data_IF_062047999104
#
_entry.id   IF_062047999104
#
_cell.length_a   1.000
_cell.length_b   1.000
_cell.length_c   1.000
_cell.angle_alpha   90.00
_cell.angle_beta   90.00
_cell.angle_gamma   90.00
#
_symmetry.space_group_name_H-M   'P 1'
#
loop_
_entity.id
_entity.type
_entity.pdbx_description
1 polymer ?
#
# COMPACT_ATOMS: atom_id res chain seq x y z
N UNK A 1 -14.10 13.22 -0.74
CA UNK A 1 -13.54 13.01 0.94
C UNK A 1 -12.57 13.36 0.87
N UNK A 2 -11.37 14.10 1.43
CA UNK A 2 -10.05 13.93 1.90
C UNK A 2 -9.36 12.75 2.11
N UNK A 3 -8.79 11.61 1.73
CA UNK A 3 -8.55 10.50 1.57
C UNK A 3 -7.42 10.35 3.03
N UNK A 4 -7.77 9.63 4.17
CA UNK A 4 -6.47 10.21 5.18
C UNK A 4 -5.63 8.87 4.38
N UNK A 5 -4.29 9.19 4.70
CA UNK A 5 -3.31 8.20 4.81
C UNK A 5 -3.34 6.89 5.53
N UNK A 6 -2.87 5.68 5.49
CA UNK A 6 -2.96 4.62 5.91
C UNK A 6 -2.64 4.86 7.60
N UNK A 7 -1.67 5.41 7.51
CA UNK A 7 -0.78 5.72 9.21
C UNK A 7 -1.76 6.40 10.00
N UNK A 8 -2.45 7.79 9.48
CA UNK A 8 -3.36 8.25 9.78
C UNK A 8 -2.62 9.53 10.05
N UNK A 9 -1.12 9.75 9.79
CA UNK A 9 -1.05 11.10 10.12
C UNK A 9 -0.73 12.17 8.82
N UNK A 10 -1.45 12.28 7.90
CA UNK A 10 -1.77 13.05 6.94
C UNK A 10 -3.04 12.85 6.02
N UNK A 11 -3.15 14.23 5.07
CA UNK A 11 -4.34 13.21 3.88
C UNK A 11 -3.25 13.80 2.84
N UNK A 12 -3.94 12.37 2.23
CA UNK A 12 -3.37 12.34 0.95
C UNK A 12 -3.99 13.01 -0.64
N UNK A 13 -3.27 13.66 -1.03
CA UNK A 13 -3.88 14.77 -2.42
C UNK A 13 -4.02 13.62 -3.45
N UNK A 14 -2.99 12.74 -3.98
CA UNK A 14 -3.01 11.67 -4.63
C UNK A 14 -2.55 9.91 -4.39
N UNK A 15 -2.71 9.53 -4.99
CA UNK A 15 -1.82 8.26 -5.06
C UNK A 15 -0.86 7.70 -6.30
N UNK A 16 0.19 6.77 -5.76
CA UNK A 16 1.19 6.21 -6.64
C UNK A 16 0.40 5.28 -6.70
N UNK A 17 1.04 4.49 -8.51
CA UNK A 17 0.87 3.05 -8.81
C UNK A 17 2.41 2.47 -8.71
N UNK A 18 3.07 1.54 -8.45
CA UNK A 18 4.27 1.51 -8.91
C UNK A 18 4.12 -0.32 -8.57
N UNK A 19 5.27 -0.85 -9.32
CA UNK A 19 5.90 -2.28 -8.65
C UNK A 19 7.04 -1.89 -7.68
N UNK A 20 6.53 -2.64 -6.92
CA UNK A 20 7.60 -2.95 -6.01
C UNK A 20 8.34 -3.98 -5.63
N UNK A 21 8.21 -4.70 -6.56
CA UNK A 21 9.16 -6.34 -6.69
C UNK A 21 10.36 -6.20 -7.36
N UNK A 22 11.15 -6.74 -6.48
CA UNK A 22 12.79 -6.48 -7.53
C UNK A 22 12.74 -7.67 -8.22
N UNK A 23 11.88 -8.89 -8.42
CA UNK A 23 11.73 -9.90 -9.13
C UNK A 23 11.30 -9.11 -10.85
N UNK A 24 11.88 -9.31 -12.12
CA UNK A 24 11.01 -8.42 -12.72
C UNK A 24 10.18 -9.75 -13.41
N UNK A 25 10.28 -11.08 -13.13
CA UNK A 25 9.44 -12.08 -13.90
C UNK A 25 7.89 -12.25 -12.44
N UNK A 26 8.12 -11.85 -11.60
CA UNK A 26 6.88 -11.53 -10.24
C UNK A 26 6.46 -10.07 -9.61
N UNK A 27 5.91 -9.38 -11.22
CA UNK A 27 5.70 -8.30 -10.55
C UNK A 27 5.07 -8.03 -9.33
N UNK A 28 4.65 -7.50 -8.35
CA UNK A 28 3.98 -6.89 -6.66
C UNK A 28 3.20 -5.16 -7.38
N UNK A 29 2.51 -4.89 -7.86
CA UNK A 29 1.69 -3.55 -7.83
C UNK A 29 1.41 -3.28 -6.64
N UNK A 30 1.85 -1.99 -6.22
CA UNK A 30 1.09 -1.87 -4.72
C UNK A 30 0.51 -0.25 -5.14
N UNK A 31 -0.35 0.22 -4.87
CA UNK A 31 -1.09 1.70 -4.59
C UNK A 31 -1.36 2.04 -3.43
N UNK A 32 -0.66 3.18 -3.39
CA UNK A 32 0.13 4.26 -2.41
C UNK A 32 -0.25 5.63 -2.30
N UNK A 33 -0.51 6.38 -1.41
CA UNK A 33 -0.18 7.81 -0.84
C UNK A 33 0.58 8.05 -1.76
N UNK A 34 0.70 9.33 -2.32
CA UNK A 34 1.90 10.14 -2.71
C UNK A 34 3.12 11.27 -1.82
N UNK A 35 2.12 11.32 -0.94
CA UNK A 35 2.84 11.79 0.88
C UNK A 35 3.54 10.84 1.84
N UNK A 36 3.40 9.54 1.62
CA UNK A 36 3.93 8.60 2.74
C UNK A 36 4.86 7.63 2.04
N UNK A 37 6.09 7.29 3.08
CA UNK A 37 7.11 6.43 2.14
C UNK A 37 6.30 4.68 2.28
N UNK A 38 6.51 4.25 1.65
CA UNK A 38 6.31 2.84 1.30
C UNK A 38 6.54 1.89 2.91
N UNK A 39 5.59 1.11 3.08
CA UNK A 39 5.55 0.16 4.20
C UNK A 39 6.89 -1.06 4.19
N UNK A 40 8.03 -0.79 4.75
CA UNK A 40 9.14 -1.88 5.35
C UNK A 40 8.16 -3.45 4.99
N UNK A 41 9.00 -4.28 4.47
CA UNK A 41 8.90 -5.89 4.68
C UNK A 41 7.80 -6.30 5.77
N UNK A 42 6.81 -6.32 5.81
CA UNK A 42 6.19 -7.07 6.99
C UNK A 42 5.38 -6.01 7.85
N UNK A 43 5.34 -5.28 7.86
CA UNK A 43 4.31 -4.18 8.27
C UNK A 43 2.84 -4.24 7.63
N UNK A 44 2.98 -4.45 6.08
CA UNK A 44 1.75 -5.32 5.76
C UNK A 44 0.88 -6.38 6.00
N UNK A 45 0.37 -6.77 7.19
CA UNK A 45 -0.85 -7.44 8.18
C UNK A 45 -1.97 -7.53 6.53
N UNK A 46 -2.09 -8.84 6.12
CA UNK A 46 -3.14 -9.38 5.29
C UNK A 46 -3.96 -8.96 5.91
N UNK A 47 -5.04 -8.28 5.55
CA UNK A 47 -6.35 -8.02 6.45
C UNK A 47 -6.81 -9.43 6.73
N UNK A 48 -6.94 -9.83 8.02
CA UNK A 48 -7.43 -11.44 7.94
C UNK A 48 -8.10 -11.92 6.81
N UNK A 49 -8.09 -12.94 6.46
CA UNK A 49 -9.06 -13.72 5.80
C UNK A 49 -9.83 -14.49 6.36
N UNK A 50 -10.81 -13.14 6.70
CA UNK A 50 -12.33 -13.11 6.55
C UNK A 50 -13.32 -13.85 5.99
N UNK A 51 -13.09 -15.17 5.65
CA UNK A 51 -13.77 -15.97 4.58
C UNK A 51 -13.37 -15.83 3.23
N UNK A 52 -12.54 -16.94 2.84
CA UNK A 52 -12.68 -18.23 1.83
C UNK A 52 -13.23 -19.08 2.42
N UNK A 53 -14.39 -19.31 2.16
CA UNK A 53 -15.08 -20.54 2.34
C UNK A 53 -14.91 -21.55 1.17
#
# INVERSE_FOLDING_TARGET
>A
HPLLTPSGRAFAVGGRVQNVSRDPRAPCVMYWPDNEPLPEPGQIRPGCVAGIA
#
